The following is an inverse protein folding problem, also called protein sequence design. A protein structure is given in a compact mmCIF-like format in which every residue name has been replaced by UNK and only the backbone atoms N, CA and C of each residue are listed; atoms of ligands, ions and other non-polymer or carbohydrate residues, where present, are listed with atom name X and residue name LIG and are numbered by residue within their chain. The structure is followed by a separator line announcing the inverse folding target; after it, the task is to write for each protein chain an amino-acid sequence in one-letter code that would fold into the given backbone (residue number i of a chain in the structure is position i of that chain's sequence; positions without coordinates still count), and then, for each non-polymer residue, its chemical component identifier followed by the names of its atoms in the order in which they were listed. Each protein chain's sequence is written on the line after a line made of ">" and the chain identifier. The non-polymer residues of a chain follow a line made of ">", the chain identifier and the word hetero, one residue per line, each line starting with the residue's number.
data_IF_641896598721
#
_entry.id   IF_641896598721
#
_cell.length_a   1.000
_cell.length_b   1.000
_cell.length_c   1.000
_cell.angle_alpha   90.00
_cell.angle_beta   90.00
_cell.angle_gamma   90.00
#
_symmetry.space_group_name_H-M   'P 1'
#
loop_
_entity.id
_entity.type
_entity.pdbx_description
1 polymer ?
2 non-polymer ?
3 non-polymer ?
4 non-polymer ?
5 non-polymer ?
6 water ?
#
# COMPACT_ATOMS: atom_id res chain seq x y z
N UNK A 5 0.73 -26.77 7.83
CA UNK A 5 0.99 -25.49 7.09
C UNK A 5 -0.27 -25.05 6.31
N UNK A 6 -1.08 -24.20 6.94
CA UNK A 6 -2.25 -23.58 6.28
C UNK A 6 -1.88 -22.22 5.60
N UNK A 7 -2.27 -22.04 4.33
CA UNK A 7 -1.99 -20.79 3.60
C UNK A 7 -3.22 -19.95 3.29
N UNK A 8 -3.06 -18.63 3.34
CA UNK A 8 -4.19 -17.72 3.14
C UNK A 8 -3.91 -16.57 2.19
N UNK A 9 -4.85 -16.32 1.28
CA UNK A 9 -4.74 -15.29 0.25
C UNK A 9 -5.51 -14.02 0.61
N UNK A 10 -4.99 -12.86 0.21
CA UNK A 10 -5.65 -11.57 0.44
C UNK A 10 -5.46 -10.63 -0.73
N UNK A 11 -6.45 -9.76 -0.95
CA UNK A 11 -6.44 -8.78 -2.04
C UNK A 11 -6.74 -7.39 -1.49
N UNK A 12 -6.14 -6.38 -2.12
CA UNK A 12 -6.35 -4.99 -1.75
C UNK A 12 -6.37 -4.08 -2.96
N UNK A 13 -7.11 -2.98 -2.84
CA UNK A 13 -7.23 -2.00 -3.90
C UNK A 13 -7.37 -0.62 -3.30
N UNK A 14 -6.75 0.38 -3.93
CA UNK A 14 -6.84 1.75 -3.44
C UNK A 14 -6.64 2.83 -4.49
N UNK A 15 -7.35 3.95 -4.35
CA UNK A 15 -7.28 5.05 -5.30
C UNK A 15 -7.20 6.39 -4.57
N UNK A 16 -6.37 7.30 -5.07
CA UNK A 16 -6.34 8.69 -4.61
C UNK A 16 -6.23 9.67 -5.76
N UNK A 17 -6.95 10.78 -5.64
CA UNK A 17 -6.98 11.80 -6.66
C UNK A 17 -5.80 12.77 -6.50
N UNK A 18 -5.30 13.33 -7.61
CA UNK A 18 -4.23 14.31 -7.53
C UNK A 18 -4.77 15.65 -7.08
N UNK A 19 -3.95 16.38 -6.33
CA UNK A 19 -4.31 17.73 -5.89
C UNK A 19 -3.23 18.35 -5.03
N UNK A 20 -3.13 19.67 -5.04
CA UNK A 20 -2.11 20.35 -4.21
C UNK A 20 -0.69 20.24 -4.76
N UNK A 21 0.28 20.74 -3.98
CA UNK A 21 1.68 20.72 -4.42
C UNK A 21 2.30 19.35 -4.21
N UNK A 22 3.18 18.91 -5.12
CA UNK A 22 3.97 17.68 -4.93
C UNK A 22 4.86 17.80 -3.70
N UNK A 23 5.58 16.73 -3.33
CA UNK A 23 5.71 15.43 -3.97
C UNK A 23 4.58 14.49 -3.56
N UNK A 24 4.68 13.21 -3.93
CA UNK A 24 3.72 12.21 -3.52
C UNK A 24 4.47 11.14 -2.75
N UNK A 25 3.77 10.39 -1.91
CA UNK A 25 4.39 9.28 -1.21
C UNK A 25 3.76 8.01 -1.75
N UNK A 26 4.57 7.14 -2.36
CA UNK A 26 4.12 5.85 -2.88
C UNK A 26 5.08 4.78 -2.40
N UNK A 27 4.55 3.80 -1.67
CA UNK A 27 5.35 2.72 -1.12
C UNK A 27 6.39 3.19 -0.12
N UNK A 28 6.10 4.30 0.56
CA UNK A 28 7.02 4.91 1.51
C UNK A 28 7.93 5.98 0.93
N UNK A 29 8.17 5.92 -0.37
CA UNK A 29 9.13 6.78 -1.05
C UNK A 29 8.50 8.09 -1.47
N UNK A 30 9.19 9.18 -1.16
CA UNK A 30 8.79 10.52 -1.59
C UNK A 30 9.26 10.68 -3.04
N UNK A 31 8.31 10.83 -3.96
CA UNK A 31 8.58 10.90 -5.40
C UNK A 31 8.22 12.29 -5.91
N UNK A 32 9.13 12.93 -6.67
CA UNK A 32 8.79 14.28 -7.12
C UNK A 32 7.73 14.27 -8.22
N UNK A 33 6.77 15.18 -8.12
CA UNK A 33 5.71 15.30 -9.12
C UNK A 33 5.05 16.67 -9.06
N UNK A 34 4.50 17.10 -10.20
CA UNK A 34 3.84 18.41 -10.31
C UNK A 34 2.65 18.59 -9.36
N UNK A 35 1.85 17.55 -9.14
CA UNK A 35 0.76 17.63 -8.17
C UNK A 35 1.07 16.70 -6.99
N UNK A 36 0.32 16.85 -5.90
CA UNK A 36 0.35 15.90 -4.78
C UNK A 36 -0.88 15.01 -4.81
N UNK A 37 -1.08 14.23 -3.74
CA UNK A 37 -2.28 13.38 -3.60
C UNK A 37 -3.23 13.87 -2.50
N UNK A 38 -4.50 14.09 -2.85
CA UNK A 38 -5.54 14.41 -1.86
C UNK A 38 -5.82 13.21 -0.99
N UNK A 39 -5.63 13.37 0.32
CA UNK A 39 -5.94 12.31 1.26
C UNK A 39 -5.93 12.77 2.73
N UNK A 40 -6.71 12.07 3.57
CA UNK A 40 -6.66 12.27 5.03
C UNK A 40 -5.27 11.88 5.56
N UNK A 41 -4.79 10.69 5.18
CA UNK A 41 -3.42 10.25 5.51
C UNK A 41 -2.41 10.86 4.52
N UNK A 42 -1.19 10.32 4.50
CA UNK A 42 -0.17 10.75 3.53
C UNK A 42 -0.54 10.35 2.11
N UNK A 43 -1.60 9.56 1.95
CA UNK A 43 -2.13 9.19 0.63
C UNK A 43 -1.33 8.14 -0.13
N UNK A 44 -0.54 7.37 0.61
CA UNK A 44 0.32 6.33 0.05
C UNK A 44 -0.55 5.18 -0.40
N UNK A 45 -1.06 5.33 -1.61
CA UNK A 45 -1.90 4.36 -2.31
C UNK A 45 -1.36 2.93 -2.32
N UNK A 46 -0.05 2.76 -2.51
CA UNK A 46 0.54 1.44 -2.61
C UNK A 46 0.56 0.72 -1.27
N UNK A 47 0.84 1.46 -0.19
CA UNK A 47 0.85 0.85 1.13
C UNK A 47 -0.56 0.57 1.69
N UNK A 48 -1.56 1.39 1.31
CA UNK A 48 -2.94 1.13 1.74
C UNK A 48 -3.42 -0.17 1.14
N UNK A 49 -3.24 -0.28 -0.16
CA UNK A 49 -3.63 -1.46 -0.90
C UNK A 49 -2.92 -2.71 -0.38
N UNK A 50 -1.65 -2.56 0.00
CA UNK A 50 -0.89 -3.68 0.55
C UNK A 50 -1.43 -4.08 1.93
N UNK A 51 -1.67 -3.09 2.79
CA UNK A 51 -2.27 -3.34 4.09
C UNK A 51 -3.61 -4.07 4.00
N UNK A 52 -4.49 -3.58 3.13
CA UNK A 52 -5.78 -4.21 2.90
C UNK A 52 -5.67 -5.65 2.42
N UNK A 53 -4.64 -5.94 1.62
CA UNK A 53 -4.41 -7.31 1.15
C UNK A 53 -3.94 -8.19 2.31
N UNK A 54 -3.04 -7.65 3.12
CA UNK A 54 -2.57 -8.35 4.31
C UNK A 54 -3.73 -8.62 5.29
N UNK A 55 -4.47 -7.58 5.65
CA UNK A 55 -5.59 -7.70 6.59
C UNK A 55 -6.66 -8.63 6.07
N UNK A 56 -6.99 -8.49 4.79
CA UNK A 56 -7.95 -9.37 4.13
C UNK A 56 -7.59 -10.84 4.26
N UNK A 57 -6.33 -11.18 4.00
CA UNK A 57 -5.88 -12.55 4.13
C UNK A 57 -6.01 -13.06 5.57
N UNK A 58 -5.89 -12.17 6.55
CA UNK A 58 -6.07 -12.59 7.94
C UNK A 58 -7.53 -12.51 8.40
N UNK A 59 -8.45 -12.32 7.44
CA UNK A 59 -9.86 -12.02 7.71
C UNK A 59 -10.10 -10.95 8.79
N UNK A 60 -9.32 -9.87 8.75
CA UNK A 60 -9.46 -8.77 9.70
C UNK A 60 -10.10 -7.53 9.07
N UNK A 61 -10.73 -7.70 7.91
CA UNK A 61 -11.46 -6.61 7.28
C UNK A 61 -10.59 -5.79 6.35
N UNK A 62 -10.44 -4.51 6.67
CA UNK A 62 -9.62 -3.58 5.92
C UNK A 62 -9.10 -2.52 6.88
N UNK A 63 -8.35 -1.53 6.38
CA UNK A 63 -7.88 -0.42 7.22
C UNK A 63 -9.04 0.35 7.86
N UNK A 64 -10.07 0.63 7.06
CA UNK A 64 -11.26 1.37 7.51
C UNK A 64 -12.18 0.61 8.45
N UNK A 65 -11.76 -0.58 8.84
CA UNK A 65 -12.44 -1.38 9.86
C UNK A 65 -11.50 -1.56 11.06
N UNK A 66 -10.21 -1.32 10.86
CA UNK A 66 -9.27 -1.32 11.97
C UNK A 66 -8.94 0.10 12.45
N UNK A 67 -8.78 1.02 11.50
CA UNK A 67 -8.38 2.40 11.82
C UNK A 67 -9.31 3.42 11.14
N UNK A 68 -10.53 3.55 11.65
CA UNK A 68 -11.52 4.47 11.08
C UNK A 68 -10.93 5.87 10.87
N UNK A 69 -11.09 6.40 9.66
CA UNK A 69 -10.84 7.82 9.42
C UNK A 69 -11.45 8.68 10.52
N UNK A 70 -12.71 8.43 10.84
CA UNK A 70 -13.40 9.16 11.89
C UNK A 70 -12.60 9.13 13.20
N UNK A 71 -12.27 7.92 13.64
CA UNK A 71 -11.71 7.72 15.03
C UNK A 71 -10.98 6.34 15.22
N UNK A 72 -10.50 6.01 16.47
CA UNK A 72 -10.28 6.81 17.70
C UNK A 72 -8.80 7.06 18.09
N UNK A 73 -7.92 6.06 17.92
CA UNK A 73 -6.54 6.08 18.47
C UNK A 73 -5.40 6.29 17.43
N UNK A 74 -5.78 6.43 16.16
CA UNK A 74 -4.86 6.23 15.05
C UNK A 74 -5.03 7.30 13.99
N UNK A 75 -5.15 8.55 14.42
CA UNK A 75 -5.31 9.67 13.51
C UNK A 75 -3.97 10.33 13.20
N UNK A 76 -3.90 11.03 12.07
CA UNK A 76 -2.68 11.68 11.64
C UNK A 76 -1.49 10.73 11.64
N UNK A 77 -1.69 9.54 11.07
CA UNK A 77 -0.61 8.54 10.97
C UNK A 77 -0.24 8.34 9.49
N UNK A 78 1.07 8.23 9.22
CA UNK A 78 1.54 7.91 7.88
C UNK A 78 1.32 6.42 7.63
N UNK A 79 1.14 6.06 6.36
CA UNK A 79 0.71 4.72 5.97
C UNK A 79 1.64 3.60 6.40
N UNK A 80 2.90 3.92 6.71
CA UNK A 80 3.86 2.92 7.17
C UNK A 80 3.58 2.51 8.61
N UNK A 81 3.16 3.47 9.44
CA UNK A 81 2.76 3.19 10.81
C UNK A 81 1.56 2.26 10.82
N UNK A 82 0.58 2.58 9.98
CA UNK A 82 -0.59 1.73 9.80
C UNK A 82 -0.25 0.34 9.28
N UNK A 83 0.66 0.25 8.31
CA UNK A 83 1.11 -1.04 7.81
C UNK A 83 1.74 -1.85 8.93
N UNK A 84 2.64 -1.23 9.70
CA UNK A 84 3.36 -1.92 10.77
C UNK A 84 2.45 -2.36 11.91
N UNK A 85 1.43 -1.55 12.18
CA UNK A 85 0.45 -1.86 13.21
C UNK A 85 -0.47 -2.99 12.78
N UNK A 86 -0.96 -2.94 11.54
CA UNK A 86 -1.73 -4.04 10.97
C UNK A 86 -0.94 -5.33 11.01
N UNK A 87 0.36 -5.24 10.76
CA UNK A 87 1.21 -6.42 10.74
C UNK A 87 1.44 -7.04 12.12
N UNK A 88 1.43 -6.21 13.16
CA UNK A 88 1.47 -6.70 14.53
C UNK A 88 0.24 -7.55 14.83
N UNK A 89 -0.93 -7.02 14.48
CA UNK A 89 -2.20 -7.70 14.71
C UNK A 89 -2.35 -8.97 13.88
N UNK A 90 -1.76 -8.98 12.69
CA UNK A 90 -1.78 -10.18 11.87
C UNK A 90 -0.83 -11.21 12.51
N UNK A 91 0.30 -10.75 13.04
CA UNK A 91 1.20 -11.66 13.73
C UNK A 91 0.59 -12.15 15.04
N UNK A 92 -0.17 -11.27 15.70
CA UNK A 92 -0.91 -11.62 16.91
C UNK A 92 -1.83 -12.83 16.68
N UNK A 93 -2.38 -12.99 15.48
CA UNK A 93 -3.19 -14.17 15.16
C UNK A 93 -2.35 -15.36 14.66
N UNK A 94 -1.04 -15.33 14.92
CA UNK A 94 -0.16 -16.43 14.55
C UNK A 94 0.14 -16.63 13.07
N UNK A 95 0.15 -15.54 12.30
CA UNK A 95 0.51 -15.61 10.89
C UNK A 95 1.92 -15.11 10.63
N UNK A 96 2.57 -15.74 9.66
CA UNK A 96 3.83 -15.27 9.12
C UNK A 96 3.67 -14.99 7.62
N UNK A 97 4.56 -14.17 7.07
CA UNK A 97 4.46 -13.77 5.67
C UNK A 97 4.87 -14.87 4.68
N UNK A 98 4.00 -15.10 3.69
CA UNK A 98 4.34 -15.91 2.53
C UNK A 98 5.08 -15.00 1.58
N UNK A 99 4.33 -14.14 0.91
CA UNK A 99 4.88 -13.07 0.08
C UNK A 99 3.80 -12.08 -0.37
N UNK A 100 4.23 -10.92 -0.83
CA UNK A 100 3.30 -9.90 -1.32
C UNK A 100 3.70 -9.43 -2.71
N UNK A 101 2.70 -9.07 -3.50
CA UNK A 101 2.92 -8.52 -4.82
C UNK A 101 2.04 -7.28 -4.99
N UNK A 102 2.66 -6.19 -5.44
CA UNK A 102 2.00 -4.89 -5.56
C UNK A 102 2.01 -4.41 -7.03
N UNK A 103 0.87 -3.93 -7.51
CA UNK A 103 0.80 -3.36 -8.85
C UNK A 103 0.28 -1.92 -8.82
N UNK A 104 1.17 -0.96 -9.08
CA UNK A 104 0.81 0.45 -9.14
C UNK A 104 0.28 0.79 -10.53
N UNK A 105 -0.80 1.56 -10.58
CA UNK A 105 -1.40 1.93 -11.85
C UNK A 105 -1.45 3.44 -11.89
N UNK A 106 -0.59 4.03 -12.71
CA UNK A 106 -0.47 5.47 -12.82
C UNK A 106 0.13 5.80 -14.17
N UNK A 107 -0.39 6.85 -14.79
CA UNK A 107 0.15 7.34 -16.05
C UNK A 107 1.52 7.96 -15.81
N UNK A 108 1.61 8.72 -14.72
CA UNK A 108 2.84 9.37 -14.24
C UNK A 108 2.62 9.74 -12.77
N UNK A 109 3.70 9.94 -11.98
CA UNK A 109 5.13 9.94 -12.31
C UNK A 109 5.67 8.55 -12.61
N UNK A 110 6.92 8.48 -13.04
CA UNK A 110 7.55 7.23 -13.41
C UNK A 110 7.96 6.45 -12.13
N UNK A 111 7.42 5.25 -11.95
CA UNK A 111 7.60 4.50 -10.70
C UNK A 111 8.91 3.70 -10.55
N UNK A 112 9.41 3.09 -11.62
CA UNK A 112 10.45 2.07 -11.41
C UNK A 112 11.85 2.49 -10.88
N UNK A 113 12.27 3.75 -11.09
CA UNK A 113 13.44 4.14 -10.31
C UNK A 113 13.24 4.02 -8.79
N UNK A 114 11.99 4.14 -8.33
CA UNK A 114 11.72 4.10 -6.90
C UNK A 114 11.38 2.72 -6.32
N UNK A 115 11.19 1.73 -7.17
CA UNK A 115 10.74 0.43 -6.67
C UNK A 115 11.71 -0.24 -5.67
N UNK A 116 13.04 -0.23 -5.94
CA UNK A 116 13.99 -0.80 -4.96
C UNK A 116 13.85 -0.24 -3.55
N UNK A 117 13.62 1.06 -3.43
CA UNK A 117 13.44 1.70 -2.13
C UNK A 117 12.11 1.32 -1.48
N UNK A 118 11.06 1.21 -2.29
CA UNK A 118 9.76 0.76 -1.82
C UNK A 118 9.90 -0.64 -1.22
N UNK A 119 10.68 -1.49 -1.86
CA UNK A 119 10.91 -2.82 -1.36
C UNK A 119 11.70 -2.87 -0.05
N UNK A 120 12.66 -1.96 0.12
CA UNK A 120 13.44 -1.83 1.37
C UNK A 120 12.51 -1.45 2.54
N UNK A 121 11.66 -0.45 2.29
CA UNK A 121 10.68 -0.02 3.27
C UNK A 121 9.72 -1.14 3.67
N UNK A 122 9.10 -1.78 2.69
CA UNK A 122 8.11 -2.82 2.94
C UNK A 122 8.74 -4.01 3.68
N UNK A 123 9.93 -4.42 3.25
CA UNK A 123 10.64 -5.52 3.89
C UNK A 123 11.02 -5.18 5.33
N UNK A 124 11.38 -3.93 5.58
CA UNK A 124 11.62 -3.48 6.95
C UNK A 124 10.33 -3.54 7.74
N UNK A 125 9.31 -2.85 7.25
CA UNK A 125 8.02 -2.77 7.92
C UNK A 125 7.38 -4.11 8.29
N UNK A 126 7.56 -5.12 7.45
CA UNK A 126 6.99 -6.44 7.70
C UNK A 126 8.02 -7.39 8.26
N UNK A 127 9.24 -6.88 8.47
CA UNK A 127 10.35 -7.68 8.95
C UNK A 127 10.53 -8.97 8.17
N UNK A 128 10.66 -8.87 6.85
CA UNK A 128 10.86 -10.03 5.99
C UNK A 128 12.03 -9.83 5.02
N UNK A 129 12.34 -10.86 4.24
CA UNK A 129 13.35 -10.71 3.19
C UNK A 129 12.78 -9.92 2.02
N UNK A 130 13.61 -9.08 1.41
CA UNK A 130 13.23 -8.33 0.20
C UNK A 130 12.69 -9.28 -0.84
N UNK A 131 13.17 -10.51 -0.80
CA UNK A 131 12.83 -11.52 -1.76
C UNK A 131 11.35 -11.94 -1.73
N UNK A 132 10.62 -11.49 -0.71
CA UNK A 132 9.21 -11.81 -0.58
C UNK A 132 8.36 -10.60 -0.90
N UNK A 133 8.98 -9.50 -1.31
CA UNK A 133 8.23 -8.31 -1.66
C UNK A 133 8.46 -7.98 -3.12
N UNK A 134 7.39 -7.95 -3.90
CA UNK A 134 7.45 -7.54 -5.29
C UNK A 134 6.53 -6.34 -5.53
N UNK A 135 7.04 -5.35 -6.26
CA UNK A 135 6.30 -4.14 -6.58
C UNK A 135 6.51 -3.88 -8.07
N UNK A 136 5.44 -3.52 -8.77
CA UNK A 136 5.53 -3.21 -10.19
C UNK A 136 4.56 -2.10 -10.51
N UNK A 137 4.75 -1.47 -11.66
CA UNK A 137 3.91 -0.36 -12.08
C UNK A 137 3.50 -0.53 -13.53
N UNK A 138 2.37 0.06 -13.88
CA UNK A 138 1.86 0.02 -15.24
C UNK A 138 1.02 1.30 -15.49
N UNK A 139 0.92 1.72 -16.76
CA UNK A 139 0.03 2.82 -17.12
C UNK A 139 -1.18 2.21 -17.77
N UNK A 140 -2.22 3.00 -17.97
CA UNK A 140 -3.37 2.55 -18.73
C UNK A 140 -3.46 3.23 -20.08
N UNK A 141 -2.29 3.58 -20.64
CA UNK A 141 -2.17 4.12 -22.00
C UNK A 141 -3.08 5.33 -22.23
N UNK A 142 -3.02 6.28 -21.29
CA UNK A 142 -3.78 7.53 -21.34
C UNK A 142 -5.29 7.33 -21.29
N UNK A 143 -5.72 6.11 -20.97
CA UNK A 143 -7.14 5.78 -20.84
C UNK A 143 -7.59 5.83 -19.39
N UNK A 144 -8.80 6.33 -19.17
CA UNK A 144 -9.39 6.30 -17.85
C UNK A 144 -8.95 7.42 -16.93
N UNK A 145 -9.53 7.48 -15.73
CA UNK A 145 -9.21 8.56 -14.79
C UNK A 145 -7.72 8.55 -14.48
N UNK A 146 -7.15 7.36 -14.46
CA UNK A 146 -5.76 7.17 -14.18
C UNK A 146 -4.90 7.64 -15.38
N UNK A 147 -5.37 7.38 -16.59
CA UNK A 147 -4.68 7.78 -17.81
C UNK A 147 -4.83 9.25 -18.18
N UNK A 148 -5.91 9.87 -17.70
CA UNK A 148 -6.11 11.31 -17.86
C UNK A 148 -5.39 12.08 -16.76
N UNK A 149 -4.53 11.40 -16.01
CA UNK A 149 -3.79 12.03 -14.93
C UNK A 149 -4.63 12.59 -13.79
N UNK A 150 -5.82 12.05 -13.58
CA UNK A 150 -6.71 12.46 -12.50
C UNK A 150 -6.34 11.86 -11.14
N UNK A 151 -5.76 10.66 -11.15
CA UNK A 151 -5.36 10.00 -9.91
C UNK A 151 -4.49 8.76 -10.12
N UNK A 152 -4.20 8.07 -9.02
CA UNK A 152 -3.38 6.86 -9.02
C UNK A 152 -4.16 5.74 -8.34
N UNK A 153 -4.14 4.55 -8.94
CA UNK A 153 -4.71 3.36 -8.29
C UNK A 153 -3.60 2.37 -7.99
N UNK A 154 -3.87 1.44 -7.08
CA UNK A 154 -2.94 0.37 -6.81
C UNK A 154 -3.67 -0.93 -6.47
N UNK A 155 -3.08 -2.06 -6.85
CA UNK A 155 -3.58 -3.38 -6.47
C UNK A 155 -2.50 -4.14 -5.74
N UNK A 156 -2.91 -4.91 -4.73
CA UNK A 156 -1.98 -5.71 -3.96
C UNK A 156 -2.56 -7.09 -3.75
N UNK A 157 -1.73 -8.11 -3.84
CA UNK A 157 -2.10 -9.44 -3.35
C UNK A 157 -1.10 -9.85 -2.30
N UNK A 158 -1.58 -10.60 -1.31
CA UNK A 158 -0.74 -11.09 -0.23
C UNK A 158 -1.05 -12.56 0.04
N UNK A 159 -0.04 -13.28 0.53
CA UNK A 159 -0.19 -14.67 0.96
C UNK A 159 0.40 -14.79 2.35
N UNK A 160 -0.35 -15.40 3.26
CA UNK A 160 0.07 -15.57 4.64
C UNK A 160 0.16 -17.04 4.97
N UNK A 161 1.10 -17.39 5.85
CA UNK A 161 1.30 -18.76 6.33
C UNK A 161 0.85 -18.89 7.77
N UNK A 162 0.29 -20.04 8.12
CA UNK A 162 0.12 -20.41 9.53
C UNK A 162 0.58 -21.83 9.79
X LIG B 1 -6.11 5.27 0.67
X LIG C 1 5.49 -1.77 -20.40
X LIG C 1 5.29 -2.42 -18.88
X LIG C 1 5.67 -4.05 -19.02
X LIG C 1 3.92 -2.16 -18.29
X LIG C 1 6.55 -1.79 -17.98
X LIG C 1 6.42 -0.40 -17.66
X LIG C 1 6.33 -0.14 -16.15
X LIG C 1 7.48 -0.60 -15.43
X LIG C 1 7.56 0.56 -18.18
X LIG C 1 9.00 0.01 -18.35
X LIG C 1 9.54 0.43 -19.62
X LIG C 1 7.62 1.56 -17.10
X LIG C 1 6.32 1.36 -16.44
X LIG C 1 5.83 2.41 -15.52
X LIG C 1 4.48 2.75 -15.68
X LIG C 1 3.92 3.73 -14.88
X LIG C 1 4.74 4.37 -13.96
X LIG C 1 4.18 5.32 -13.22
X LIG C 1 6.04 4.03 -13.83
X LIG C 1 6.63 3.07 -14.58
X LIG C 1 7.83 2.78 -14.44
X LIG D 1 -10.83 3.40 -15.22
X LIG D 1 -11.54 4.57 -14.76
X LIG D 1 -10.27 2.65 -14.19
X LIG D 1 -8.93 2.40 -14.04
X LIG D 1 -7.94 2.97 -15.05
X LIG D 1 -8.44 1.55 -12.88
X LIG D 1 -7.83 0.27 -13.41
X LIG D 1 -8.24 -0.85 -12.69
X LIG D 1 -9.30 -1.72 -12.97
X LIG D 1 -10.19 -1.51 -14.21
X LIG D 1 -9.56 -2.90 -12.02
X LIG D 1 -13.18 4.67 -14.88
X LIG D 1 -13.71 3.61 -15.98
X LIG D 1 -13.77 4.16 -13.44
X LIG D 1 -13.65 6.17 -15.24
X LIG D 1 -13.90 6.69 -16.74
X LIG D 1 -15.18 6.26 -17.33
X LIG D 1 -13.78 8.29 -16.60
X LIG D 1 -12.62 6.26 -17.61
X LIG E 1 17.74 -8.58 2.86
X LIG E 1 16.41 -8.64 3.38
X LIG E 1 17.66 -8.84 1.35
X LIG E 1 18.66 -8.10 0.63
X LIG E 1 17.74 -10.35 1.06
X LIG E 1 16.41 -10.83 0.81
#
# INVERSE_FOLDING_TARGET
>A
GSHMLEMRIGHGFDVHAFGGEGPIIIGGVRIPYEKGLLAHSDGDVALHALTDALLGAAALGDIGKLFPDTDPAFKGADSRELLREAWRRIQAKGYTLGNVDVTIIAQAPKMLPHIPQMRVFIAEDLGCHMDDVNVKATTTEKLGFTGRGEGIACEAVALLIKATK
>B hetero
1 ZN ZN
>C hetero
1 C6B O1P P O2P O3P O3' C3' C2' O2' C4' C5' O5' O4' C1' N1 C6 C5 C4 N4 N3 C2 O2
>D hetero
1 GPP C1 O1 C2 C3 C4 C5 C6 C7 C8 C9 C10 PA O1A O2A O3A PB O1B O2B O3B
>E hetero
1 GOL C1 O1 C2 O2 C3 O3
#
